data_IF_487546801354
#
_entry.id   IF_487546801354
#
_cell.length_a   1.000
_cell.length_b   1.000
_cell.length_c   1.000
_cell.angle_alpha   90.00
_cell.angle_beta   90.00
_cell.angle_gamma   90.00
#
_symmetry.space_group_name_H-M   'P 1'
#
loop_
_entity.id
_entity.type
_entity.pdbx_description
1 polymer ?
#
# COMPACT_ATOMS: atom_id res chain seq x y z
N UNK A 1 -7.30 -2.51 13.58
CA UNK A 1 -8.66 -2.47 12.96
C UNK A 1 -8.96 -3.88 12.74
N UNK A 2 -10.30 -4.99 12.98
CA UNK A 2 -11.00 -5.79 12.55
C UNK A 2 -11.49 -5.71 11.24
N UNK A 3 -11.16 -6.70 10.20
CA UNK A 3 -11.98 -6.88 9.08
C UNK A 3 -13.01 -8.10 9.27
N UNK A 4 -14.32 -7.70 8.12
CA UNK A 4 -15.45 -8.78 8.50
C UNK A 4 -14.95 -10.55 8.69
N UNK A 5 -13.72 -11.09 8.49
CA UNK A 5 -13.92 -12.43 9.08
C UNK A 5 -13.29 -12.62 10.09
N UNK A 6 -12.83 -11.16 10.94
CA UNK A 6 -12.87 -11.70 12.34
C UNK A 6 -10.94 -10.99 12.06
N UNK A 7 -10.38 -11.36 11.41
CA UNK A 7 -8.53 -11.00 11.59
C UNK A 7 -8.46 -9.24 11.98
N UNK A 8 -7.63 -9.22 12.80
CA UNK A 8 -7.33 -7.93 13.74
C UNK A 8 -5.96 -8.01 12.66
N UNK A 9 -5.74 -7.16 12.10
CA UNK A 9 -4.93 -5.85 11.28
C UNK A 9 -3.75 -5.44 12.19
N UNK A 10 -2.64 -5.12 11.79
CA UNK A 10 -1.44 -5.11 12.27
C UNK A 10 -1.95 -2.95 12.09
N UNK A 11 -1.37 -2.45 13.18
CA UNK A 11 -0.98 -1.03 13.06
C UNK A 11 -0.46 -0.60 11.89
N UNK A 12 -1.54 0.68 11.21
CA UNK A 12 -1.28 1.02 10.14
C UNK A 12 -1.57 2.58 10.76
N UNK A 13 -0.44 3.21 9.35
CA UNK A 13 -0.56 4.60 8.99
C UNK A 13 -1.22 5.36 7.99
N UNK A 14 -2.38 6.42 8.40
CA UNK A 14 -3.26 6.78 7.31
C UNK A 14 -3.14 8.42 7.13
N UNK A 15 -3.01 9.04 6.44
CA UNK A 15 -3.00 10.63 6.25
C UNK A 15 -4.10 10.74 4.96
N UNK A 16 -4.68 11.75 5.60
CA UNK A 16 -6.12 12.26 4.64
C UNK A 16 -5.57 13.42 3.30
N UNK A 17 -5.18 13.23 2.49
CA UNK A 17 -4.55 13.91 1.32
C UNK A 17 -5.90 14.69 0.52
N UNK A 18 -6.61 14.53 0.33
CA UNK A 18 -8.01 15.16 -0.35
C UNK A 18 -9.37 14.08 0.37
N UNK A 19 -10.56 15.27 -0.29
CA UNK A 19 -11.75 14.36 0.55
C UNK A 19 -12.53 12.87 0.21
N UNK A 20 -11.85 12.35 -0.64
CA UNK A 20 -11.80 11.05 -1.50
C UNK A 20 -10.46 10.61 -1.70
N UNK A 21 -9.32 10.92 -1.30
CA UNK A 21 -8.16 10.17 -1.83
C UNK A 21 -7.24 10.29 -0.33
N UNK A 22 -6.37 9.24 0.04
CA UNK A 22 -6.02 9.23 1.49
C UNK A 22 -4.51 7.98 0.73
N UNK A 23 -3.42 8.57 1.72
CA UNK A 23 -2.03 7.34 1.39
C UNK A 23 -2.09 6.24 2.81
N UNK A 24 -1.76 5.55 2.45
CA UNK A 24 -2.03 4.05 3.73
C UNK A 24 -0.76 3.39 3.49
N UNK A 25 0.04 3.29 4.98
CA UNK A 25 1.13 2.86 4.91
C UNK A 25 0.67 1.21 5.65
N UNK A 26 1.13 0.29 5.33
CA UNK A 26 0.72 -1.10 5.84
C UNK A 26 2.33 -1.91 5.81
N UNK A 27 2.29 -2.93 6.76
CA UNK A 27 3.53 -3.43 7.46
C UNK A 27 3.41 -4.99 6.85
N UNK A 28 1.93 -5.42 6.81
CA UNK A 28 1.44 -6.77 6.09
C UNK A 28 0.93 -6.80 5.22
N UNK A 29 0.41 -7.86 4.28
CA UNK A 29 -0.26 -7.83 3.00
C UNK A 29 -0.87 -8.99 2.98
N UNK A 30 -2.34 -9.10 3.38
CA UNK A 30 -3.53 -9.92 3.87
C UNK A 30 -4.20 -9.49 1.87
N UNK A 31 -4.71 -10.88 2.24
CA UNK A 31 -5.84 -10.92 1.06
C UNK A 31 -6.99 -10.24 0.52
N UNK A 32 -6.49 -9.28 0.03
CA UNK A 32 -7.08 -7.73 -0.44
C UNK A 32 -7.37 -7.07 0.66
N UNK A 33 -6.40 -6.97 1.53
CA UNK A 33 -6.50 -5.84 2.82
C UNK A 33 -7.37 -4.85 2.68
N UNK A 34 -6.40 -4.13 1.72
CA UNK A 34 -6.80 -2.67 2.31
C UNK A 34 -8.18 -2.38 1.38
N UNK A 35 -8.27 -2.94 0.65
CA UNK A 35 -9.85 -3.14 -0.13
C UNK A 35 -11.13 -3.28 1.36
N UNK A 36 -11.03 -4.48 2.11
CA UNK A 36 -11.46 -5.01 3.04
C UNK A 36 -11.61 -4.11 4.25
N UNK A 37 -10.59 -3.38 4.42
CA UNK A 37 -10.15 -2.79 5.37
C UNK A 37 -11.05 -1.40 5.18
N UNK A 38 -11.14 -1.09 3.76
CA UNK A 38 -12.55 0.47 3.70
C UNK A 38 -13.81 0.02 3.92
N UNK A 39 -13.94 -1.51 3.41
CA UNK A 39 -15.06 -1.99 3.45
C UNK A 39 -15.63 -2.27 4.69
N UNK A 40 -15.09 -2.56 5.34
CA UNK A 40 -15.46 -2.92 6.96
C UNK A 40 -15.21 -1.45 7.43
N UNK A 41 -15.41 -0.34 7.07
CA UNK A 41 -15.80 1.24 6.95
C UNK A 41 -16.69 1.73 6.46
N UNK A 42 -17.79 0.94 6.00
CA UNK A 42 -19.08 1.04 5.16
C UNK A 42 -18.26 1.97 3.62
N UNK A 43 -17.07 2.07 3.35
CA UNK A 43 -16.43 2.55 2.11
C UNK A 43 -16.19 1.54 0.91
N UNK A 44 -15.90 2.30 -0.51
CA UNK A 44 -15.26 1.35 -1.43
C UNK A 44 -13.91 1.93 -1.53
N UNK A 45 -13.03 1.25 -2.28
CA UNK A 45 -12.04 1.87 -3.04
C UNK A 45 -12.19 1.19 -4.63
N UNK A 46 -12.30 2.50 -4.85
CA UNK A 46 -11.93 3.06 -6.48
C UNK A 46 -11.30 2.94 -7.36
N UNK A 47 -9.85 3.43 -6.61
CA UNK A 47 -8.82 3.14 -7.27
C UNK A 47 -7.60 2.81 -6.22
N UNK A 48 -6.83 2.13 -6.08
CA UNK A 48 -5.66 1.44 -5.42
C UNK A 48 -4.14 1.42 -6.35
N UNK A 49 -3.59 2.40 -5.68
CA UNK A 49 -2.02 2.56 -6.22
C UNK A 49 -1.22 1.98 -5.21
N UNK A 50 -0.04 1.21 -4.98
CA UNK A 50 1.01 1.12 -4.67
C UNK A 50 2.09 2.02 -5.08
N UNK A 51 2.63 3.25 -4.23
CA UNK A 51 3.50 4.22 -4.84
C UNK A 51 5.01 3.84 -4.68
N UNK A 52 4.72 2.89 -3.28
CA UNK A 52 6.09 2.71 -2.86
C UNK A 52 6.01 1.36 -1.84
N UNK A 53 7.52 0.89 -1.82
CA UNK A 53 7.34 -0.34 -1.43
C UNK A 53 8.94 -0.70 -0.98
N UNK A 54 8.74 -0.41 0.80
CA UNK A 54 9.63 0.00 1.58
C UNK A 54 10.87 1.38 1.13
N UNK A 55 12.27 1.39 0.45
CA UNK A 55 12.70 2.15 -0.03
C UNK A 55 12.53 2.69 -1.59
N UNK A 56 12.19 1.36 -2.27
CA UNK A 56 11.81 1.56 -3.65
C UNK A 56 10.31 2.64 -4.12
N UNK A 57 10.34 3.42 -4.73
CA UNK A 57 9.42 4.00 -5.83
C UNK A 57 9.41 3.67 -7.20
N UNK A 58 8.03 4.67 -7.58
CA UNK A 58 7.69 3.82 -9.16
C UNK A 58 7.98 5.55 -10.12
N UNK A 59 7.90 6.63 -9.47
CA UNK A 59 7.69 7.79 -9.56
C UNK A 59 8.83 7.92 -11.28
N UNK A 60 9.56 7.55 -11.75
CA UNK A 60 10.48 7.73 -13.01
C UNK A 60 9.77 6.22 -13.95
N UNK A 61 8.89 5.75 -13.39
CA UNK A 61 8.57 4.26 -14.77
C UNK A 61 7.23 4.43 -14.81
N UNK A 62 7.45 4.12 -16.52
CA UNK A 62 5.98 4.58 -17.12
C UNK A 62 4.84 3.26 -16.85
N UNK A 63 4.00 3.56 -17.00
CA UNK A 63 2.70 2.35 -16.93
C UNK A 63 3.01 1.03 -17.78
N UNK A 64 3.72 -0.29 -17.19
CA UNK A 64 3.46 -0.86 -18.20
C UNK A 64 4.80 -1.29 -18.49
N UNK A 65 5.58 -0.36 -18.12
CA UNK A 65 7.56 -0.84 -17.91
C UNK A 65 7.90 -1.48 -17.00
N UNK A 66 9.11 -1.52 -16.90
CA UNK A 66 9.84 -2.27 -15.68
C UNK A 66 11.22 -1.84 -16.56
N UNK A 67 11.99 -2.26 -15.48
CA UNK A 67 13.45 -1.86 -15.02
C UNK A 67 14.46 -2.84 -14.12
N UNK A 68 15.94 -3.21 -14.04
CA UNK A 68 16.38 -3.60 -13.01
C UNK A 68 16.49 -2.40 -11.76
N UNK A 69 16.22 -3.25 -10.86
CA UNK A 69 16.63 -2.62 -9.20
C UNK A 69 18.21 -1.77 -9.36
N UNK A 70 18.45 -0.90 -9.52
CA UNK A 70 20.29 -0.18 -8.69
C UNK A 70 20.55 -1.20 -7.67
N UNK A 71 21.99 -1.26 -7.73
CA UNK A 71 23.10 -1.71 -6.87
C UNK A 71 22.30 -1.37 -5.17
N UNK A 72 21.94 -0.23 -5.08
CA UNK A 72 21.90 0.73 -4.06
C UNK A 72 20.25 0.39 -3.70
N UNK A 73 19.48 0.49 -4.06
CA UNK A 73 18.09 -0.08 -4.16
C UNK A 73 17.85 -1.74 -3.69
N UNK A 74 19.25 -2.31 -4.23
CA UNK A 74 18.78 -3.99 -4.15
C UNK A 74 19.68 -4.22 -2.20
N UNK A 75 20.46 -3.30 -2.20
CA UNK A 75 21.14 -3.32 -0.75
C UNK A 75 20.16 -2.81 -0.06
N UNK A 76 19.73 -1.82 0.02
CA UNK A 76 18.38 -1.34 0.93
C UNK A 76 16.93 -2.66 1.40
N UNK A 77 17.26 -3.26 0.53
CA UNK A 77 15.82 -4.34 0.85
C UNK A 77 16.55 -5.06 2.13
N UNK A 78 17.99 -5.93 1.90
CA UNK A 78 18.39 -6.76 2.89
C UNK A 78 19.15 -6.00 3.89
N UNK A 79 19.54 -4.75 4.05
CA UNK A 79 20.13 -4.16 5.17
C UNK A 79 19.07 -4.05 6.57
#
# INVERSE_FOLDING_TARGET
MILNDGYQCKSATFEILSEDTGRLIITEGKFHQVKRMFIALNNEVISLHRERFHTLTCDNLPIGKTRPLTLEEEKSLYS
#
